data_IF_895629762658
#
_entry.id   IF_895629762658
#
_cell.length_a   1.000
_cell.length_b   1.000
_cell.length_c   1.000
_cell.angle_alpha   90.00
_cell.angle_beta   90.00
_cell.angle_gamma   90.00
#
_symmetry.space_group_name_H-M   'P 1'
#
loop_
_entity.id
_entity.type
_entity.pdbx_description
1 polymer ?
#
# COMPACT_ATOMS: atom_id res chain seq x y z
N UNK A 1 39.90 -8.39 -24.21
CA UNK A 1 38.91 -8.51 -22.75
C UNK A 1 37.56 -7.72 -23.61
N UNK A 2 36.86 -8.54 -24.06
CA UNK A 2 35.58 -8.23 -24.70
C UNK A 2 34.19 -8.07 -23.76
N UNK A 3 34.42 -6.59 -23.85
CA UNK A 3 33.38 -5.30 -23.00
C UNK A 3 31.87 -5.84 -23.58
N UNK A 4 31.98 -6.75 -24.15
CA UNK A 4 30.18 -6.83 -24.92
C UNK A 4 29.65 -7.51 -24.04
N UNK A 5 28.73 -7.46 -22.89
CA UNK A 5 27.90 -8.80 -22.71
C UNK A 5 27.07 -7.52 -21.29
N UNK A 6 27.21 -6.86 -21.59
CA UNK A 6 26.32 -6.17 -19.51
C UNK A 6 24.91 -6.18 -20.65
N UNK A 7 24.50 -7.33 -20.36
CA UNK A 7 22.78 -7.60 -20.57
C UNK A 7 22.22 -6.80 -19.46
N UNK A 8 21.65 -5.57 -19.35
CA UNK A 8 21.12 -4.96 -18.71
C UNK A 8 19.74 -5.26 -18.73
N UNK A 9 19.09 -6.43 -18.26
CA UNK A 9 18.29 -6.85 -18.05
C UNK A 9 17.08 -6.20 -17.69
N UNK A 10 16.12 -5.61 -18.37
CA UNK A 10 15.09 -4.94 -17.43
C UNK A 10 14.38 -5.55 -16.62
N UNK A 11 14.72 -5.30 -14.98
CA UNK A 11 14.43 -5.13 -13.80
C UNK A 11 13.48 -4.24 -13.80
N UNK A 12 12.35 -4.34 -14.45
CA UNK A 12 10.78 -4.16 -14.14
C UNK A 12 10.70 -4.38 -12.66
N UNK A 13 10.22 -3.30 -12.07
CA UNK A 13 10.68 -3.31 -10.71
C UNK A 13 9.79 -4.60 -9.80
N UNK A 14 10.51 -5.56 -9.94
CA UNK A 14 10.03 -6.76 -9.37
C UNK A 14 9.62 -6.73 -7.65
N UNK A 15 7.89 -6.19 -7.95
CA UNK A 15 6.72 -5.90 -6.94
C UNK A 15 7.09 -7.17 -5.98
N UNK A 16 7.63 -7.05 -4.76
CA UNK A 16 7.51 -7.73 -3.07
C UNK A 16 6.71 -7.62 -2.85
N UNK A 17 6.81 -8.84 -1.99
CA UNK A 17 5.89 -8.52 -0.71
C UNK A 17 6.08 -7.68 0.36
N UNK A 18 7.27 -7.24 0.36
CA UNK A 18 7.86 -6.17 1.35
C UNK A 18 7.98 -4.78 1.07
N UNK A 19 7.88 -4.50 -0.37
CA UNK A 19 6.95 -3.27 -1.22
C UNK A 19 5.99 -2.79 -0.73
N UNK A 20 5.18 -3.97 -1.52
CA UNK A 20 3.50 -4.41 -1.01
C UNK A 20 3.13 -4.06 1.21
N UNK A 21 3.62 -4.93 2.16
CA UNK A 21 3.59 -4.49 2.87
C UNK A 21 4.38 -2.47 3.41
N UNK A 22 5.36 -2.31 3.12
CA UNK A 22 5.81 -0.88 2.94
C UNK A 22 4.70 -0.32 2.99
N UNK A 23 3.89 -0.46 1.34
CA UNK A 23 2.95 0.43 0.88
C UNK A 23 1.66 1.02 1.78
N UNK A 24 1.56 -0.21 2.31
CA UNK A 24 -0.06 -0.54 2.93
C UNK A 24 0.57 0.30 4.22
N UNK A 25 1.98 0.02 5.04
CA UNK A 25 2.04 0.61 5.90
C UNK A 25 2.03 2.19 6.39
N UNK A 26 2.92 2.80 4.66
CA UNK A 26 3.01 4.51 4.59
C UNK A 26 1.61 4.60 4.22
N UNK A 27 0.27 3.74 3.85
CA UNK A 27 -0.89 4.92 3.54
C UNK A 27 -2.04 4.24 4.62
N UNK A 28 -1.75 3.64 5.63
CA UNK A 28 -2.14 3.82 6.92
C UNK A 28 -1.72 4.96 7.65
N UNK A 29 -0.28 5.11 7.76
CA UNK A 29 0.17 6.20 8.16
C UNK A 29 -0.73 7.71 7.80
N UNK A 30 -0.53 7.86 6.30
CA UNK A 30 -1.01 8.90 5.80
C UNK A 30 -2.40 9.28 6.08
N UNK A 31 -3.32 8.27 6.48
CA UNK A 31 -4.25 7.80 6.63
C UNK A 31 -4.45 8.55 8.62
N UNK A 32 -3.76 8.32 8.95
CA UNK A 32 -3.80 8.55 10.80
C UNK A 32 -4.08 10.27 11.04
N UNK A 33 -3.70 11.13 9.77
CA UNK A 33 -4.18 12.46 10.27
C UNK A 33 -5.53 12.54 10.02
N UNK A 34 -6.32 12.08 9.44
CA UNK A 34 -7.28 12.18 9.40
C UNK A 34 -8.09 11.14 10.42
N UNK A 35 -8.07 10.44 10.65
CA UNK A 35 -8.37 9.93 11.74
C UNK A 35 -8.21 10.42 13.29
N UNK A 36 -6.94 11.03 13.45
CA UNK A 36 -6.73 12.24 14.77
C UNK A 36 -7.65 13.52 14.15
N UNK A 37 -8.02 14.29 13.32
CA UNK A 37 -9.27 15.05 13.28
C UNK A 37 -10.59 14.87 13.49
N UNK A 38 -10.81 13.96 12.85
CA UNK A 38 -12.05 13.16 13.39
C UNK A 38 -12.34 13.37 15.19
N UNK A 39 -11.16 12.75 15.67
CA UNK A 39 -11.35 12.49 17.03
C UNK A 39 -11.14 13.37 17.88
N UNK A 40 -10.35 14.29 17.45
CA UNK A 40 -9.66 15.79 18.06
C UNK A 40 -11.72 16.94 17.99
N UNK A 41 -12.54 16.13 16.80
CA UNK A 41 -13.34 17.31 16.64
C UNK A 41 -14.55 16.84 17.32
N UNK A 42 -14.31 15.65 18.26
CA UNK A 42 -15.33 15.06 18.73
C UNK A 42 -16.40 14.61 17.64
N UNK A 43 -15.86 13.80 16.51
CA UNK A 43 -16.53 13.49 15.83
C UNK A 43 -16.20 11.86 15.20
N UNK A 44 -17.14 10.89 15.06
CA UNK A 44 -16.70 10.01 14.61
C UNK A 44 -16.19 9.94 13.71
N UNK A 45 -15.05 8.99 13.39
CA UNK A 45 -14.12 8.25 12.08
C UNK A 45 -15.43 8.41 11.02
N UNK A 46 -15.12 8.55 9.85
CA UNK A 46 -15.99 8.57 8.19
C UNK A 46 -16.32 7.06 8.43
N UNK A 47 -16.82 6.34 7.81
CA UNK A 47 -17.09 5.37 7.57
C UNK A 47 -16.24 4.79 6.51
N UNK A 48 -16.33 5.46 5.46
CA UNK A 48 -15.24 5.29 4.12
C UNK A 48 -13.98 5.72 4.60
N UNK A 49 -12.98 6.09 5.57
CA UNK A 49 -11.59 6.05 6.33
C UNK A 49 -11.83 4.87 7.06
N UNK A 50 -12.77 4.50 7.87
CA UNK A 50 -12.40 3.25 8.37
C UNK A 50 -12.81 2.02 7.60
N UNK A 51 -13.24 1.78 6.55
CA UNK A 51 -13.70 0.85 5.77
C UNK A 51 -12.12 0.77 4.87
N UNK A 52 -11.88 1.97 4.72
CA UNK A 52 -10.27 1.98 3.38
C UNK A 52 -9.31 1.63 4.27
N UNK A 53 -9.69 2.11 5.56
CA UNK A 53 -8.28 1.31 6.34
C UNK A 53 -8.19 0.01 6.93
N UNK A 54 -9.48 -0.55 7.24
CA UNK A 54 -9.64 -2.11 6.88
C UNK A 54 -9.19 -2.39 5.88
N UNK A 55 -9.48 -2.11 4.83
CA UNK A 55 -9.32 -2.32 3.15
C UNK A 55 -7.64 -2.85 3.36
N UNK A 56 -7.21 -1.34 3.51
CA UNK A 56 -5.32 -1.61 3.54
C UNK A 56 -5.11 -2.91 4.96
N UNK A 57 -5.58 -3.29 5.95
CA UNK A 57 -5.29 -3.96 6.61
C UNK A 57 -5.28 -5.40 6.07
N UNK A 58 -6.56 -6.00 5.57
CA UNK A 58 -6.80 -6.69 5.00
C UNK A 58 -5.81 -7.91 3.72
N UNK A 59 -4.55 -6.06 3.34
CA UNK A 59 -3.60 -6.73 2.58
C UNK A 59 -2.25 -7.22 3.10
N UNK A 60 -1.65 -8.29 2.99
CA UNK A 60 -1.80 -8.98 1.87
C UNK A 60 -2.95 -10.34 1.58
N UNK A 61 -3.87 -10.07 2.26
CA UNK A 61 -4.30 -11.63 2.33
C UNK A 61 -5.69 -11.35 0.75
N UNK A 62 -5.74 -12.67 0.66
CA UNK A 62 -5.89 -13.35 -1.05
C UNK A 62 -5.29 -12.81 -1.85
N UNK A 63 -4.19 -12.66 -2.14
CA UNK A 63 -3.13 -12.84 -3.55
C UNK A 63 -2.18 -13.52 -3.49
N UNK A 64 -1.99 -14.19 -4.69
CA UNK A 64 -1.04 -15.37 -5.10
C UNK A 64 0.37 -14.37 -5.06
N UNK A 65 0.59 -13.18 -6.14
CA UNK A 65 1.50 -12.90 -6.20
C UNK A 65 1.15 -11.45 -6.04
N UNK A 66 2.51 -10.65 -5.25
CA UNK A 66 2.68 -9.24 -4.58
C UNK A 66 2.19 -8.23 -6.29
N UNK A 67 2.05 -8.11 -7.66
CA UNK A 67 1.70 -7.60 -8.46
C UNK A 67 0.94 -7.42 -8.41
N UNK A 68 -0.04 -8.71 -8.20
CA UNK A 68 -1.77 -8.33 -8.45
C UNK A 68 -2.62 -8.28 -7.15
N UNK A 69 -1.52 -7.15 -6.46
CA UNK A 69 -2.47 -6.44 -5.24
C UNK A 69 -3.41 -5.37 -5.80
N UNK A 70 -4.76 -5.60 -5.47
CA UNK A 70 -5.75 -4.17 -5.55
C UNK A 70 -5.45 -3.19 -4.33
N UNK A 71 -5.12 -1.73 -4.54
CA UNK A 71 -5.49 -1.03 -3.59
C UNK A 71 -6.34 -0.07 -3.19
N UNK A 72 -6.62 -0.73 -2.19
CA UNK A 72 -8.26 0.12 -2.10
C UNK A 72 -8.37 2.09 -2.41
N UNK A 73 -9.07 2.55 -3.13
CA UNK A 73 -9.25 4.24 -2.46
C UNK A 73 -9.95 4.52 -1.21
N UNK A 74 -9.46 5.81 -1.02
CA UNK A 74 -10.12 6.36 -0.30
C UNK A 74 -11.24 7.19 -0.99
N UNK A 75 -12.99 6.89 -0.84
CA UNK A 75 -14.09 7.15 -1.28
C UNK A 75 -14.33 8.51 -1.44
#
# INVERSE_FOLDING_TARGET
>A
MDYENIVTEPHGEDVTWVTVRSKRDNLLVESDLLVLRALENTQSVPTELSDYRQALRDLPTHFTTPSEVVWPTLG
#
